data_IF_457008248258
#
_entry.id   IF_457008248258
#
_cell.length_a   1.000
_cell.length_b   1.000
_cell.length_c   1.000
_cell.angle_alpha   90.00
_cell.angle_beta   90.00
_cell.angle_gamma   90.00
#
_symmetry.space_group_name_H-M   'P 1'
#
loop_
_entity.id
_entity.type
_entity.pdbx_description
1 polymer ?
#
# COMPACT_ATOMS: atom_id res chain seq x y z
N UNK A 1 12.93 9.25 -3.71
CA UNK A 1 13.48 8.06 -3.98
C UNK A 1 15.09 8.25 -4.97
N UNK A 2 15.86 7.77 -4.03
CA UNK A 2 17.27 7.91 -5.15
C UNK A 2 17.63 6.98 -6.05
N UNK A 3 18.43 7.03 -7.36
CA UNK A 3 18.93 5.76 -7.87
C UNK A 3 19.18 4.62 -7.25
N UNK A 4 19.97 5.22 -6.08
CA UNK A 4 21.00 3.86 -5.28
C UNK A 4 19.49 2.71 -3.93
N UNK A 5 18.27 3.75 -3.92
CA UNK A 5 17.45 2.76 -2.92
C UNK A 5 16.60 2.33 -4.22
N UNK A 6 16.44 2.71 -5.53
CA UNK A 6 15.73 2.01 -6.38
C UNK A 6 16.58 0.73 -6.42
N UNK A 7 17.97 0.69 -6.68
CA UNK A 7 18.44 -0.45 -6.94
C UNK A 7 18.93 -1.37 -5.85
N UNK A 8 18.47 -0.88 -4.75
CA UNK A 8 18.68 -1.74 -3.36
C UNK A 8 17.15 -2.44 -3.42
N UNK A 9 16.26 -1.72 -3.74
CA UNK A 9 14.72 -2.22 -3.45
C UNK A 9 14.49 -3.45 -4.53
N UNK A 10 14.58 -2.71 -5.50
CA UNK A 10 14.40 -3.59 -6.63
C UNK A 10 15.40 -5.35 -6.10
N UNK A 11 16.55 -5.25 -5.82
CA UNK A 11 18.04 -6.35 -5.49
C UNK A 11 16.92 -7.12 -4.36
N UNK A 12 16.27 -6.70 -3.64
CA UNK A 12 15.47 -6.85 -2.06
C UNK A 12 14.19 -7.74 -2.72
N UNK A 13 13.69 -7.37 -3.43
CA UNK A 13 12.23 -7.48 -4.50
C UNK A 13 12.62 -8.65 -4.86
N UNK A 14 13.86 -9.01 -5.97
CA UNK A 14 14.00 -10.24 -6.67
C UNK A 14 14.47 -11.55 -5.54
N UNK A 15 15.26 -11.02 -4.43
CA UNK A 15 16.10 -12.00 -3.50
C UNK A 15 14.52 -12.34 -2.48
N UNK A 16 13.65 -11.40 -2.57
CA UNK A 16 12.40 -12.34 -1.62
C UNK A 16 12.16 -13.34 -2.37
N UNK A 17 12.04 -13.10 -3.73
CA UNK A 17 11.71 -14.08 -4.57
C UNK A 17 12.54 -15.39 -4.92
N UNK A 18 13.72 -15.25 -4.24
CA UNK A 18 14.22 -15.99 -4.46
C UNK A 18 15.03 -16.26 -5.82
N UNK A 19 14.96 -15.27 -6.44
CA UNK A 19 15.25 -15.22 -7.88
C UNK A 19 16.45 -15.09 -8.56
N UNK A 20 17.42 -15.90 -9.22
CA UNK A 20 18.98 -16.20 -9.85
C UNK A 20 19.46 -14.97 -10.23
N UNK A 21 19.73 -14.51 -9.84
CA UNK A 21 20.94 -13.36 -10.81
C UNK A 21 21.90 -13.73 -11.62
N UNK A 22 21.64 -13.39 -13.11
CA UNK A 22 22.42 -14.22 -14.16
C UNK A 22 23.39 -13.48 -14.09
N UNK A 23 23.96 -12.11 -14.02
CA UNK A 23 24.77 -10.62 -14.01
C UNK A 23 24.64 -9.98 -12.91
N UNK A 24 25.62 -9.30 -12.76
CA UNK A 24 25.74 -8.46 -11.24
C UNK A 24 26.37 -7.39 -11.81
N UNK A 25 26.20 -6.13 -11.96
CA UNK A 25 27.07 -5.11 -11.90
C UNK A 25 26.85 -3.99 -11.23
N UNK A 26 27.66 -2.70 -11.10
CA UNK A 26 27.55 -1.62 -10.32
C UNK A 26 26.47 -1.26 -11.07
N UNK A 27 26.48 -0.84 -12.63
CA UNK A 27 25.90 0.02 -13.07
C UNK A 27 24.36 -0.67 -13.78
N UNK A 28 24.44 -2.46 -13.37
CA UNK A 28 23.10 -3.14 -14.11
C UNK A 28 23.10 -4.16 -13.30
N UNK A 29 22.04 -5.18 -13.84
CA UNK A 29 21.85 -6.65 -13.04
C UNK A 29 20.82 -7.30 -14.20
N UNK A 30 21.14 -8.10 -14.45
CA UNK A 30 20.11 -9.57 -15.02
C UNK A 30 19.83 -10.57 -14.59
N UNK A 31 18.24 -10.53 -14.14
CA UNK A 31 17.25 -11.58 -13.20
C UNK A 31 16.60 -12.54 -13.94
N UNK A 32 16.97 -13.79 -13.53
CA UNK A 32 15.67 -14.86 -14.27
C UNK A 32 14.52 -14.67 -12.94
N UNK A 33 13.61 -14.20 -13.80
CA UNK A 33 11.66 -14.23 -13.10
C UNK A 33 11.33 -14.95 -13.05
N UNK A 34 10.97 -14.95 -11.62
CA UNK A 34 9.94 -16.39 -11.52
C UNK A 34 8.53 -16.46 -12.29
N UNK A 35 8.15 -17.35 -11.97
CA UNK A 35 6.54 -17.82 -12.90
C UNK A 35 5.63 -16.36 -11.73
N UNK A 36 5.79 -15.67 -10.92
CA UNK A 36 4.52 -15.33 -10.88
C UNK A 36 5.10 -13.81 -11.21
N UNK A 37 6.30 -13.23 -10.44
CA UNK A 37 7.00 -12.25 -10.99
C UNK A 37 6.67 -11.83 -12.80
N UNK A 38 6.85 -13.01 -13.24
CA UNK A 38 6.90 -13.02 -14.68
C UNK A 38 5.53 -12.65 -15.15
N UNK A 39 4.62 -13.33 -14.29
CA UNK A 39 2.78 -13.35 -14.69
C UNK A 39 2.42 -11.59 -14.58
N UNK A 40 3.30 -11.34 -13.80
CA UNK A 40 2.71 -9.58 -13.27
C UNK A 40 3.80 -8.55 -13.88
N UNK A 41 4.98 -8.37 -14.58
CA UNK A 41 5.78 -7.81 -15.40
C UNK A 41 6.01 -8.89 -16.53
N UNK A 42 5.89 -9.64 -17.33
CA UNK A 42 6.18 -9.96 -18.49
C UNK A 42 5.41 -9.48 -19.51
N UNK A 43 4.00 -9.02 -18.96
CA UNK A 43 2.61 -8.65 -20.17
C UNK A 43 2.67 -9.98 -21.03
N UNK A 44 2.69 -10.97 -20.84
CA UNK A 44 2.37 -12.01 -21.83
C UNK A 44 1.23 -13.00 -21.62
N UNK A 45 -0.07 -13.00 -21.02
CA UNK A 45 -1.39 -13.50 -20.52
C UNK A 45 -1.75 -14.63 -21.62
N UNK A 46 -1.01 -14.34 -22.90
CA UNK A 46 -1.69 -15.71 -24.32
C UNK A 46 -0.58 -16.82 -23.49
N UNK A 47 0.91 -16.38 -23.51
CA UNK A 47 1.76 -17.16 -23.14
C UNK A 47 1.98 -18.12 -22.23
N UNK A 48 1.07 -17.68 -21.06
CA UNK A 48 0.61 -18.37 -19.72
C UNK A 48 -0.26 -19.53 -19.69
N UNK A 49 -1.68 -18.55 -20.62
CA UNK A 49 -3.09 -18.87 -20.97
C UNK A 49 -2.22 -20.50 -21.61
N UNK A 50 -1.59 -20.51 -22.60
CA UNK A 50 -1.41 -21.56 -23.53
C UNK A 50 -0.35 -22.82 -22.63
N UNK A 51 0.80 -22.30 -21.94
CA UNK A 51 1.53 -23.20 -20.91
C UNK A 51 0.26 -23.85 -20.14
N UNK A 52 -0.75 -23.53 -19.26
CA UNK A 52 -1.35 -23.89 -18.53
C UNK A 52 -2.31 -24.71 -18.90
N UNK A 53 -2.61 -24.52 -20.18
CA UNK A 53 -3.75 -25.56 -21.21
C UNK A 53 -2.93 -26.58 -21.64
N UNK A 54 -1.76 -26.62 -22.14
CA UNK A 54 -1.02 -27.67 -22.40
C UNK A 54 -0.07 -28.66 -21.57
N UNK A 55 -0.32 -27.87 -20.55
CA UNK A 55 0.70 -28.65 -19.27
C UNK A 55 2.33 -28.71 -19.62
N UNK A 56 3.22 -27.49 -20.31
CA UNK A 56 4.20 -27.63 -20.92
C UNK A 56 4.90 -27.25 -19.62
N UNK A 57 5.84 -27.00 -19.42
CA UNK A 57 7.23 -26.70 -18.77
C UNK A 57 7.34 -24.92 -19.22
N UNK A 58 7.48 -24.08 -17.88
CA UNK A 58 7.55 -22.46 -18.04
C UNK A 58 8.61 -22.10 -18.67
N UNK A 59 8.83 -21.49 -19.19
CA UNK A 59 10.20 -20.69 -19.98
C UNK A 59 10.18 -19.27 -19.05
N UNK A 60 10.85 -18.77 -17.94
CA UNK A 60 10.53 -17.79 -17.40
C UNK A 60 11.61 -16.35 -18.07
N UNK A 61 11.27 -15.21 -18.33
CA UNK A 61 11.66 -14.27 -19.13
C UNK A 61 12.86 -13.61 -18.05
N UNK A 62 14.14 -13.73 -19.09
CA UNK A 62 15.29 -12.66 -17.75
C UNK A 62 15.02 -11.22 -18.65
N UNK A 63 14.82 -10.39 -17.87
CA UNK A 63 15.14 -9.35 -17.91
C UNK A 63 16.49 -8.37 -17.20
N UNK A 64 16.89 -7.26 -18.17
CA UNK A 64 18.63 -6.53 -17.52
C UNK A 64 17.83 -5.33 -16.89
N UNK A 65 18.04 -4.72 -15.70
CA UNK A 65 17.85 -3.76 -15.63
C UNK A 65 18.34 -2.74 -14.91
N UNK A 66 18.73 -1.14 -15.79
CA UNK A 66 19.58 -0.77 -15.87
C UNK A 66 19.68 0.66 -15.50
N UNK A 67 20.71 0.70 -14.28
CA UNK A 67 20.69 1.50 -12.99
C UNK A 67 21.34 2.96 -13.60
N UNK A 68 22.49 2.97 -13.82
CA UNK A 68 23.52 3.94 -14.42
C UNK A 68 23.90 3.87 -15.63
N UNK A 69 23.73 4.29 -16.84
CA UNK A 69 23.48 4.35 -18.00
C UNK A 69 25.19 4.49 -18.95
N UNK A 70 25.88 5.77 -17.63
CA UNK A 70 27.09 6.34 -18.32
C UNK A 70 28.47 4.70 -18.20
N UNK A 71 28.08 3.74 -16.90
CA UNK A 71 29.03 2.73 -16.63
C UNK A 71 28.72 1.28 -17.39
N UNK A 72 27.63 1.64 -18.20
CA UNK A 72 26.96 0.37 -19.02
C UNK A 72 27.98 -0.26 -20.11
N UNK A 73 28.83 -1.47 -20.60
CA UNK A 73 29.67 -1.98 -21.26
C UNK A 73 28.89 -1.68 -22.41
N UNK A 74 29.40 -1.19 -23.76
CA UNK A 74 28.61 -1.61 -25.32
C UNK A 74 27.97 -2.32 -25.50
N UNK A 75 26.87 -3.01 -25.99
CA UNK A 75 25.91 -4.13 -26.49
C UNK A 75 25.05 -4.62 -25.17
N UNK A 76 25.21 -3.95 -23.92
CA UNK A 76 23.75 -4.69 -22.66
C UNK A 76 22.72 -4.02 -23.29
N UNK A 77 21.85 -4.80 -23.98
CA UNK A 77 20.51 -4.98 -24.13
C UNK A 77 19.42 -4.35 -22.79
N UNK A 78 19.18 -3.72 -21.93
CA UNK A 78 18.01 -3.46 -20.87
C UNK A 78 17.31 -2.37 -20.70
N UNK A 79 16.37 -2.56 -19.34
CA UNK A 79 15.77 -1.39 -19.36
C UNK A 79 16.32 -0.82 -18.43
N UNK A 80 16.04 1.19 -18.81
CA UNK A 80 16.74 1.58 -17.98
C UNK A 80 15.43 1.76 -16.71
N UNK A 81 15.97 2.07 -16.01
CA UNK A 81 15.00 2.24 -14.77
C UNK A 81 15.43 3.77 -13.58
N UNK A 82 14.38 4.38 -13.77
CA UNK A 82 14.31 5.67 -12.88
C UNK A 82 13.07 5.82 -12.33
N UNK A 83 13.04 6.71 -11.01
CA UNK A 83 12.03 6.59 -10.53
C UNK A 83 10.73 7.63 -11.35
N UNK A 84 9.42 7.21 -11.11
CA UNK A 84 8.81 7.38 -12.10
C UNK A 84 8.48 6.57 -13.31
N UNK A 85 9.42 5.37 -13.38
CA UNK A 85 9.34 4.44 -14.69
C UNK A 85 8.21 3.72 -14.51
N UNK A 86 7.35 3.64 -15.35
CA UNK A 86 6.15 2.16 -15.55
C UNK A 86 6.64 1.01 -15.05
N UNK A 87 7.75 0.62 -15.63
CA UNK A 87 8.14 -0.64 -14.56
C UNK A 87 8.65 -0.83 -13.59
N UNK A 88 9.01 0.20 -12.75
CA UNK A 88 9.34 0.79 -11.11
C UNK A 88 7.88 0.54 -10.57
N UNK A 89 6.99 1.23 -10.97
CA UNK A 89 5.36 1.43 -10.26
C UNK A 89 5.50 -0.33 -10.58
N UNK A 90 5.38 -1.25 -11.57
CA UNK A 90 4.68 -2.44 -11.90
C UNK A 90 5.34 -3.48 -10.85
N UNK A 91 6.82 -3.03 -10.46
CA UNK A 91 7.57 -3.86 -9.58
C UNK A 91 6.72 -3.35 -8.09
N UNK A 92 6.45 -2.51 -7.49
CA UNK A 92 5.47 -2.23 -6.67
C UNK A 92 4.46 -2.58 -6.38
N UNK A 93 3.67 -2.64 -7.53
CA UNK A 93 2.11 -3.45 -7.65
C UNK A 93 2.50 -4.70 -7.18
N UNK A 94 3.63 -5.56 -7.96
CA UNK A 94 3.19 -6.71 -7.69
C UNK A 94 4.03 -7.22 -6.50
N UNK A 95 5.06 -6.22 -5.78
CA UNK A 95 5.45 -6.27 -4.82
C UNK A 95 4.02 -6.32 -3.41
N UNK A 96 3.22 -5.19 -3.37
CA UNK A 96 2.12 -5.25 -2.43
C UNK A 96 1.11 -6.15 -3.08
N UNK A 97 1.34 -6.70 -4.18
CA UNK A 97 0.04 -8.32 -4.54
C UNK A 97 0.64 -9.26 -3.62
N UNK A 98 2.19 -9.52 -3.70
CA UNK A 98 2.27 -10.84 -2.98
C UNK A 98 3.49 -10.60 -1.77
N UNK A 99 2.88 -9.23 -0.85
CA UNK A 99 3.36 -8.99 0.59
C UNK A 99 1.64 -8.98 1.09
N UNK A 100 0.62 -9.02 0.91
CA UNK A 100 -1.14 -8.56 1.40
C UNK A 100 -0.72 -8.91 2.66
N UNK A 101 -0.52 -10.50 2.71
CA UNK A 101 -0.57 -11.48 3.68
C UNK A 101 0.37 -12.36 4.03
N UNK A 102 1.29 -12.85 5.19
CA UNK A 102 2.05 -13.79 5.39
C UNK A 102 1.77 -13.99 6.70
N UNK A 103 2.49 -15.64 6.68
CA UNK A 103 2.66 -16.46 7.88
C UNK A 103 3.67 -16.78 8.14
N UNK A 104 3.94 -16.24 9.67
CA UNK A 104 5.82 -16.08 10.30
C UNK A 104 5.69 -17.12 11.43
N UNK A 105 6.91 -17.35 11.34
CA UNK A 105 6.93 -17.83 12.80
C UNK A 105 8.48 -17.66 13.41
N UNK A 106 8.50 -17.53 14.83
CA UNK A 106 9.51 -17.02 15.83
C UNK A 106 10.81 -18.27 15.46
N UNK A 107 11.92 -18.34 15.21
CA UNK A 107 13.01 -19.01 15.13
C UNK A 107 14.00 -18.35 16.17
N UNK A 108 14.21 -19.87 16.72
CA UNK A 108 14.90 -19.27 17.80
C UNK A 108 16.58 -19.31 17.31
N UNK A 109 17.40 -18.31 18.00
CA UNK A 109 19.11 -18.48 17.62
C UNK A 109 19.08 -19.25 18.65
N UNK A 110 18.81 -19.48 19.73
CA UNK A 110 19.49 -19.83 21.09
C UNK A 110 19.20 -22.07 21.13
N UNK A 111 20.66 -22.33 19.84
CA UNK A 111 21.07 -23.75 20.89
C UNK A 111 21.55 -23.53 22.79
N UNK A 112 20.31 -23.39 23.22
CA UNK A 112 20.22 -23.70 24.45
C UNK A 112 20.85 -25.44 24.44
N UNK A 113 21.69 -25.64 24.70
CA UNK A 113 22.34 -27.47 25.27
C UNK A 113 21.47 -28.15 26.19
N UNK A 114 20.63 -27.13 26.45
CA UNK A 114 19.66 -27.84 27.48
C UNK A 114 17.96 -28.35 27.27
N UNK A 115 17.60 -27.62 26.20
CA UNK A 115 16.42 -27.54 25.35
C UNK A 115 15.78 -28.68 24.83
N UNK A 116 16.31 -29.52 24.47
CA UNK A 116 16.73 -30.95 23.62
C UNK A 116 15.11 -31.67 24.13
N UNK A 117 14.31 -31.89 24.92
CA UNK A 117 13.25 -31.95 24.99
C UNK A 117 11.70 -31.48 25.19
N UNK A 118 12.16 -30.26 25.54
CA UNK A 118 10.39 -29.38 25.14
C UNK A 118 10.16 -28.88 24.04
N UNK A 119 9.27 -28.87 23.36
CA UNK A 119 8.40 -28.09 22.10
C UNK A 119 8.21 -27.13 23.10
N UNK A 120 8.44 -25.93 22.28
CA UNK A 120 8.03 -24.36 22.44
C UNK A 120 6.58 -24.06 22.18
N UNK A 121 6.19 -24.10 22.77
CA UNK A 121 4.43 -22.86 22.44
C UNK A 121 5.31 -21.92 21.53
N UNK A 122 4.31 -21.29 20.49
CA UNK A 122 4.00 -20.12 19.55
C UNK A 122 2.81 -19.50 19.70
N UNK A 123 2.79 -18.22 20.21
CA UNK A 123 1.57 -17.91 20.00
C UNK A 123 1.03 -16.89 19.50
N UNK A 124 -0.04 -17.03 18.68
CA UNK A 124 -0.39 -16.31 17.32
C UNK A 124 -0.66 -14.88 17.89
N UNK A 125 -0.34 -14.15 16.73
CA UNK A 125 -0.63 -13.06 16.81
C UNK A 125 -0.97 -12.63 15.10
N UNK A 126 -2.10 -11.72 15.39
CA UNK A 126 -2.33 -10.75 13.93
C UNK A 126 -1.86 -9.56 14.20
N UNK A 127 -0.85 -9.15 12.75
CA UNK A 127 -0.43 -8.08 12.58
C UNK A 127 -0.89 -7.08 11.23
N UNK A 128 -1.16 -6.27 11.49
CA UNK A 128 -1.82 -5.21 10.39
C UNK A 128 -1.24 -4.28 10.58
N UNK A 129 -0.81 -3.60 9.64
CA UNK A 129 -0.52 -1.87 9.28
C UNK A 129 -1.63 -1.49 8.29
N UNK A 130 -2.17 -0.54 9.16
CA UNK A 130 -3.23 0.61 8.91
C UNK A 130 -2.69 2.03 8.42
N UNK A 131 -3.32 2.41 7.20
CA UNK A 131 -2.94 3.52 6.60
C UNK A 131 -4.38 4.29 6.76
N UNK A 132 -4.54 5.35 8.18
CA UNK A 132 -5.22 6.60 8.41
C UNK A 132 -4.43 7.97 7.43
N UNK A 133 -5.44 8.30 6.63
CA UNK A 133 -5.20 9.41 5.47
C UNK A 133 -6.35 10.38 5.88
N UNK A 134 -5.70 11.68 6.44
CA UNK A 134 -6.98 12.30 6.53
C UNK A 134 -6.82 13.11 5.67
N UNK A 135 -7.98 13.62 4.64
CA UNK A 135 -8.19 14.27 3.54
C UNK A 135 -9.03 15.57 3.95
N UNK A 136 -8.58 16.28 3.21
CA UNK A 136 -8.85 18.08 3.15
C UNK A 136 -8.43 18.94 1.92
N UNK A 137 -8.35 19.97 2.27
CA UNK A 137 -7.73 20.45 1.02
C UNK A 137 -6.00 20.34 1.68
N UNK A 138 -5.57 19.64 2.32
CA UNK A 138 -4.48 18.98 2.73
C UNK A 138 -4.49 17.51 2.97
N UNK A 139 -3.79 17.00 2.70
CA UNK A 139 -3.24 15.24 2.88
C UNK A 139 -2.40 14.93 3.78
N UNK A 140 -2.94 14.55 5.10
CA UNK A 140 -1.92 13.71 6.26
C UNK A 140 -2.16 12.37 6.27
N UNK A 141 -0.92 11.80 5.96
CA UNK A 141 -0.81 10.41 6.18
C UNK A 141 -0.47 9.86 7.47
N UNK A 142 -0.56 8.52 8.03
CA UNK A 142 -0.15 7.97 9.19
C UNK A 142 -0.12 6.39 9.11
N UNK A 143 0.62 5.55 9.61
CA UNK A 143 0.89 4.58 9.48
C UNK A 143 0.36 4.10 11.09
N UNK A 144 -0.42 3.15 10.92
CA UNK A 144 -0.62 2.51 12.01
C UNK A 144 -0.32 0.86 12.28
N UNK A 145 0.89 0.31 12.57
CA UNK A 145 1.45 -0.82 13.24
C UNK A 145 0.70 -1.53 13.94
N UNK A 146 -0.19 -2.03 13.94
CA UNK A 146 -0.95 -2.98 15.02
C UNK A 146 -0.75 -4.15 15.04
N UNK A 147 -1.05 -4.58 16.50
CA UNK A 147 -0.96 -6.33 16.82
C UNK A 147 -1.66 -6.74 17.21
N UNK A 148 -2.79 -7.58 17.42
CA UNK A 148 -3.63 -8.32 18.28
C UNK A 148 -3.10 -10.03 18.82
N UNK A 149 -3.07 -9.93 20.08
CA UNK A 149 -2.90 -10.97 20.50
C UNK A 149 -4.31 -12.22 19.85
N UNK A 150 -4.52 -13.04 19.49
CA UNK A 150 -5.27 -13.74 19.11
C UNK A 150 -5.61 -14.87 20.37
N UNK A 151 -5.17 -15.04 21.60
CA UNK A 151 -5.16 -15.99 22.96
C UNK A 151 -6.04 -14.34 23.71
N UNK A 152 -5.24 -13.56 23.95
CA UNK A 152 -5.44 -12.61 24.72
C UNK A 152 -6.50 -11.75 24.66
N UNK A 153 -6.26 -11.38 23.39
CA UNK A 153 -7.33 -10.09 22.76
C UNK A 153 -6.42 -8.83 22.90
N UNK A 154 -5.43 -8.51 23.81
CA UNK A 154 -4.68 -7.30 23.84
C UNK A 154 -4.05 -7.26 22.18
N UNK A 155 -3.90 -5.55 21.94
CA UNK A 155 -3.70 -4.93 21.23
C UNK A 155 -1.89 -3.78 21.58
N UNK A 156 -1.58 -4.37 20.68
CA UNK A 156 -0.28 -3.31 20.66
C UNK A 156 0.12 -2.68 19.27
N UNK A 157 0.92 -1.07 19.49
CA UNK A 157 1.19 -0.58 18.57
C UNK A 157 1.89 -0.44 17.92
N UNK A 158 3.45 -0.78 18.60
CA UNK A 158 4.90 -1.34 17.86
C UNK A 158 4.89 -2.54 17.22
N UNK A 159 3.96 -3.16 16.86
CA UNK A 159 3.76 -4.56 16.54
C UNK A 159 5.02 -4.96 15.54
N UNK A 160 5.45 -3.75 14.69
CA UNK A 160 5.83 -4.12 13.35
C UNK A 160 7.62 -3.87 13.62
N UNK A 161 7.88 -2.75 15.40
CA UNK A 161 9.02 -2.56 15.55
C UNK A 161 9.72 -3.79 16.24
N UNK A 162 9.12 -4.60 17.11
CA UNK A 162 9.18 -5.58 17.61
C UNK A 162 9.47 -7.05 16.75
N UNK A 163 8.48 -6.94 15.92
CA UNK A 163 8.68 -8.26 14.96
C UNK A 163 10.00 -7.90 14.20
N UNK A 164 10.30 -7.07 13.85
CA UNK A 164 11.49 -6.49 13.03
C UNK A 164 12.84 -6.74 13.78
N UNK A 165 12.98 -6.71 14.91
CA UNK A 165 14.13 -7.44 15.67
C UNK A 165 13.77 -8.51 15.84
N UNK A 166 12.67 -9.87 15.46
CA UNK A 166 13.18 -11.39 15.87
C UNK A 166 13.24 -12.12 14.35
N UNK A 167 14.05 -13.47 14.46
CA UNK A 167 14.18 -14.08 13.49
C UNK A 167 12.92 -14.58 13.26
N UNK A 168 12.39 -13.94 12.11
CA UNK A 168 11.39 -14.78 11.71
C UNK A 168 11.38 -15.76 9.99
N UNK A 169 10.72 -16.65 10.07
CA UNK A 169 10.71 -17.88 9.16
C UNK A 169 9.38 -18.21 8.49
N UNK A 170 8.99 -18.32 7.30
CA UNK A 170 7.84 -18.60 6.76
C UNK A 170 7.55 -20.30 7.10
N UNK A 171 8.76 -20.94 7.77
CA UNK A 171 8.68 -22.89 7.64
C UNK A 171 8.36 -22.66 9.56
N UNK A 172 7.73 -23.40 9.77
CA UNK A 172 7.49 -23.78 11.45
C UNK A 172 8.47 -24.79 12.08
N UNK A 173 9.63 -23.50 13.00
CA UNK A 173 10.51 -24.14 13.59
C UNK A 173 10.56 -25.76 14.20
N UNK A 174 11.69 -26.32 14.14
CA UNK A 174 11.74 -27.74 14.65
C UNK A 174 11.68 -27.73 16.21
N UNK A 175 11.60 -28.40 16.76
CA UNK A 175 10.83 -28.83 18.11
C UNK A 175 9.93 -27.72 18.75
N UNK A 176 8.95 -26.81 18.06
CA UNK A 176 7.85 -25.49 17.98
C UNK A 176 6.57 -26.52 17.97
N UNK A 177 5.39 -25.61 18.58
CA UNK A 177 4.01 -25.86 18.24
C UNK A 177 3.16 -24.70 18.28
N UNK A 178 1.78 -24.70 17.05
CA UNK A 178 1.57 -23.24 17.45
C UNK A 178 -0.03 -23.36 18.74
N UNK A 179 -0.24 -21.99 19.11
CA UNK A 179 -1.02 -22.41 20.19
C UNK A 179 -2.28 -22.08 19.63
N UNK A 180 -3.52 -22.48 19.87
CA UNK A 180 -4.45 -22.78 18.89
C UNK A 180 -5.44 -21.34 18.90
N UNK A 181 -6.10 -20.13 18.54
CA UNK A 181 -6.38 -19.05 19.09
C UNK A 181 -7.60 -19.42 19.33
N UNK A 182 -8.39 -18.52 20.48
CA UNK A 182 -9.45 -18.39 20.72
C UNK A 182 -10.18 -17.46 19.90
N UNK A 183 -9.45 -16.24 19.51
CA UNK A 183 -10.48 -15.31 18.55
C UNK A 183 -10.04 -15.91 17.27
N UNK A 184 -11.23 -15.64 16.15
CA UNK A 184 -11.22 -16.06 14.98
C UNK A 184 -10.75 -14.09 14.60
N UNK A 185 -10.08 -14.57 12.94
CA UNK A 185 -9.25 -13.25 12.37
C UNK A 185 -10.34 -12.54 12.15
N UNK A 186 -11.50 -12.46 12.18
CA UNK A 186 -12.53 -11.83 11.74
C UNK A 186 -13.16 -11.06 13.29
N UNK A 187 -12.48 -11.61 14.29
CA UNK A 187 -13.74 -10.92 15.47
C UNK A 187 -12.04 -10.02 15.82
N UNK A 188 -10.56 -10.50 15.44
CA UNK A 188 -9.65 -9.92 15.76
C UNK A 188 -9.74 -8.32 15.06
N UNK A 189 -10.13 -8.24 13.58
CA UNK A 189 -10.18 -7.11 12.74
C UNK A 189 -11.41 -6.46 13.33
N UNK A 190 -12.44 -6.80 13.67
CA UNK A 190 -12.85 -6.26 14.21
C UNK A 190 -12.74 -5.15 15.49
N UNK A 191 -12.39 -5.77 16.55
CA UNK A 191 -11.35 -5.28 17.91
C UNK A 191 -11.14 -4.16 17.15
N UNK A 192 -9.85 -4.53 16.28
CA UNK A 192 -8.97 -3.70 15.81
C UNK A 192 -9.37 -2.28 15.03
N UNK A 193 -10.65 -2.25 14.34
CA UNK A 193 -11.39 -1.80 13.57
C UNK A 193 -12.30 -0.54 14.92
N UNK A 194 -12.70 -1.15 15.78
CA UNK A 194 -12.85 -0.71 16.97
C UNK A 194 -12.18 0.54 18.04
N UNK A 195 -11.11 -0.41 18.21
CA UNK A 195 -9.78 0.36 18.31
C UNK A 195 -9.11 1.50 17.67
N UNK A 196 -9.30 1.32 16.27
CA UNK A 196 -8.65 2.70 15.32
C UNK A 196 -10.28 3.71 15.61
N UNK A 197 -11.24 3.29 15.32
CA UNK A 197 -12.41 4.17 15.95
C UNK A 197 -11.88 4.96 16.83
N UNK A 198 -11.81 4.02 17.74
CA UNK A 198 -11.54 5.05 19.24
C UNK A 198 -10.76 6.15 19.22
N UNK A 199 -9.42 5.63 18.90
CA UNK A 199 -7.69 6.29 18.68
C UNK A 199 -8.86 8.07 17.49
N UNK A 200 -9.31 7.40 16.56
CA UNK A 200 -9.61 8.60 15.40
C UNK A 200 -10.67 9.85 16.71
N UNK A 201 -11.56 9.15 17.61
CA UNK A 201 -12.93 10.03 18.61
C UNK A 201 -11.92 10.92 19.66
N UNK A 202 -10.37 10.62 19.91
CA UNK A 202 -9.65 11.22 20.64
C UNK A 202 -8.82 12.09 20.09
N UNK A 203 -8.42 12.30 18.47
CA UNK A 203 -8.06 13.41 17.92
C UNK A 203 -8.63 14.48 17.61
N UNK A 204 -7.85 15.72 17.62
CA UNK A 204 -8.38 17.06 17.24
C UNK A 204 -9.16 17.09 16.44
N UNK A 205 -10.28 17.52 16.14
CA UNK A 205 -11.47 18.19 15.22
C UNK A 205 -10.94 19.28 14.47
N UNK A 206 -10.11 19.72 15.06
CA UNK A 206 -10.30 21.39 14.55
C UNK A 206 -9.60 21.53 12.69
N UNK A 207 -9.25 20.62 12.59
CA UNK A 207 -8.81 20.31 11.12
C UNK A 207 -9.70 20.39 10.10
N UNK A 208 -10.82 19.60 10.53
CA UNK A 208 -12.14 19.07 10.02
C UNK A 208 -12.90 20.70 9.92
N UNK A 209 -13.29 21.10 11.24
CA UNK A 209 -14.35 22.53 10.92
C UNK A 209 -13.35 23.69 10.69
N UNK A 210 -11.62 23.87 10.51
CA UNK A 210 -11.53 25.16 9.55
C UNK A 210 -11.42 24.12 8.31
N UNK A 211 -11.44 22.55 7.69
CA UNK A 211 -11.87 22.68 6.59
C UNK A 211 -13.33 22.92 5.68
N UNK A 212 -14.26 23.00 6.85
CA UNK A 212 -15.67 23.41 5.97
C UNK A 212 -15.58 24.54 6.51
N UNK A 213 -14.84 25.19 7.35
CA UNK A 213 -15.31 26.98 7.09
C UNK A 213 -14.71 27.24 5.96
N UNK A 214 -13.61 26.94 5.34
CA UNK A 214 -12.68 27.25 4.01
C UNK A 214 -13.74 27.13 2.92
N UNK A 215 -14.52 26.02 3.13
CA UNK A 215 -15.44 25.11 1.59
C UNK A 215 -16.45 25.97 1.86
N UNK A 216 -16.98 26.46 2.86
CA UNK A 216 -18.13 27.46 2.98
C UNK A 216 -17.78 28.98 2.59
N UNK A 217 -16.48 29.61 3.00
CA UNK A 217 -15.90 30.97 1.99
C UNK A 217 -16.06 30.63 0.55
N UNK A 218 -15.08 29.46 0.40
CA UNK A 218 -15.32 29.13 -1.32
C UNK A 218 -16.00 29.24 -1.81
N UNK A 219 -17.61 28.40 -1.46
CA UNK A 219 -18.97 28.42 -1.96
C UNK A 219 -19.35 29.61 -1.90
N UNK A 220 -19.15 30.55 -0.96
CA UNK A 220 -19.50 31.70 -1.51
C UNK A 220 -19.25 32.36 -2.39
N UNK A 221 -17.89 32.75 -2.66
CA UNK A 221 -16.39 33.04 -3.14
C UNK A 221 -17.84 32.56 -5.48
N UNK A 222 -17.51 31.47 -5.35
CA UNK A 222 -18.06 30.82 -6.30
C UNK A 222 -19.83 31.41 -6.56
N UNK A 223 -20.17 31.50 -5.77
CA UNK A 223 -21.94 31.54 -5.63
C UNK A 223 -22.15 33.57 -6.21
N UNK A 224 -21.13 33.92 -5.46
CA UNK A 224 -21.24 35.41 -5.89
C UNK A 224 -20.78 36.18 -7.44
N UNK A 225 -19.22 35.31 -7.64
CA UNK A 225 -18.78 35.37 -8.81
C UNK A 225 -20.04 34.96 -10.38
N UNK A 226 -20.59 33.91 -10.34
CA UNK A 226 -21.78 33.33 -10.98
C UNK A 226 -22.95 34.38 -11.09
N UNK A 227 -23.71 34.89 -9.36
CA UNK A 227 -24.66 35.56 -9.60
C UNK A 227 -23.98 37.38 -10.02
N UNK A 228 -23.05 37.52 -10.05
CA UNK A 228 -22.81 38.79 -10.65
C UNK A 228 -22.28 38.87 -12.23
N UNK A 229 -22.10 37.59 -13.25
CA UNK A 229 -22.04 36.77 -13.96
C UNK A 229 -23.42 37.09 -14.81
N UNK A 230 -24.49 36.60 -14.01
CA UNK A 230 -25.68 36.44 -14.56
C UNK A 230 -26.39 37.85 -14.41
N UNK A 231 -26.00 38.44 -13.40
CA UNK A 231 -26.55 40.30 -13.56
C UNK A 231 -26.38 41.09 -14.36
N UNK A 232 -24.43 40.83 -15.11
CA UNK A 232 -24.29 41.98 -15.76
C UNK A 232 -24.45 41.35 -17.54
N UNK A 233 -25.55 40.21 -17.77
CA UNK A 233 -26.06 39.70 -18.98
C UNK A 233 -27.47 40.41 -19.37
N UNK A 234 -28.04 40.94 -18.33
CA UNK A 234 -29.29 41.49 -18.61
C UNK A 234 -29.54 42.49 -19.59
N UNK A 235 -28.91 42.78 -20.67
CA UNK A 235 -28.97 44.33 -21.36
C UNK A 235 -29.15 44.38 -22.73
N UNK A 236 -29.76 42.85 -23.20
CA UNK A 236 -30.52 42.61 -24.60
C UNK A 236 -31.63 42.15 -25.00
N UNK A 237 -32.42 42.37 -25.42
CA UNK A 237 -33.88 41.60 -25.41
C UNK A 237 -34.32 40.77 -26.44
N UNK A 238 -33.44 40.62 -27.60
CA UNK A 238 -33.62 40.17 -28.61
C UNK A 238 -32.88 38.60 -28.93
N UNK A 239 -32.02 37.91 -27.96
CA UNK A 239 -32.33 36.28 -28.19
C UNK A 239 -32.60 35.60 -26.66
N UNK A 240 -33.84 35.83 -26.35
CA UNK A 240 -33.87 35.02 -25.10
C UNK A 240 -33.73 32.96 -25.57
N UNK A 241 -33.48 32.63 -26.65
CA UNK A 241 -33.36 31.11 -26.51
C UNK A 241 -31.52 30.83 -25.93
N UNK A 242 -30.88 31.94 -26.93
CA UNK A 242 -29.54 31.55 -26.98
C UNK A 242 -29.53 32.24 -25.36
N UNK A 243 -30.21 33.06 -24.59
CA UNK A 243 -29.55 33.49 -22.98
C UNK A 243 -30.10 31.93 -22.23
N UNK A 244 -31.50 32.03 -22.50
CA UNK A 244 -31.31 30.85 -21.81
C UNK A 244 -30.99 29.50 -21.99
N UNK A 245 -30.44 28.79 -22.56
CA UNK A 245 -29.31 27.77 -23.59
C UNK A 245 -27.56 28.23 -22.82
N UNK A 246 -27.43 29.20 -22.51
CA UNK A 246 -26.09 30.31 -21.90
C UNK A 246 -26.35 30.63 -20.43
N UNK A 247 -27.40 30.66 -20.12
CA UNK A 247 -27.99 30.64 -18.28
C UNK A 247 -27.84 29.31 -17.54
N UNK A 248 -28.30 28.37 -18.80
CA UNK A 248 -28.24 25.97 -18.02
C UNK A 248 -26.93 26.26 -18.86
N UNK A 249 -25.87 26.56 -19.21
CA UNK A 249 -24.56 26.59 -19.09
C UNK A 249 -23.83 26.77 -18.17
N UNK A 250 -24.17 28.28 -17.69
CA UNK A 250 -23.48 28.91 -16.66
C UNK A 250 -23.46 28.02 -15.30
N UNK A 251 -24.98 27.58 -15.40
CA UNK A 251 -25.65 27.21 -13.81
C UNK A 251 -24.57 25.58 -14.16
N UNK A 252 -24.39 24.93 -15.26
CA UNK A 252 -23.71 23.66 -15.30
C UNK A 252 -22.47 23.72 -14.68
N UNK A 253 -21.87 24.82 -15.07
CA UNK A 253 -20.42 25.23 -14.80
C UNK A 253 -20.20 24.88 -13.43
N UNK A 254 -21.21 26.33 -12.83
CA UNK A 254 -20.97 26.48 -11.67
C UNK A 254 -20.98 25.02 -10.56
N UNK A 255 -22.03 24.00 -10.83
CA UNK A 255 -22.46 22.68 -10.32
C UNK A 255 -21.37 22.19 -10.35
N UNK A 256 -20.79 21.74 -11.48
CA UNK A 256 -19.49 21.32 -11.66
C UNK A 256 -18.21 21.80 -10.61
N UNK A 257 -17.91 22.91 -10.38
CA UNK A 257 -17.22 23.88 -9.80
C UNK A 257 -17.45 23.11 -7.99
N UNK A 258 -18.82 23.86 -7.75
CA UNK A 258 -19.33 23.16 -6.15
C UNK A 258 -18.68 21.79 -6.65
N UNK A 259 -19.48 21.24 -7.14
CA UNK A 259 -18.95 19.53 -6.65
C UNK A 259 -17.36 19.03 -6.58
N UNK A 260 -16.78 20.11 -7.75
CA UNK A 260 -15.15 20.14 -7.15
C UNK A 260 -14.63 20.41 -6.13
N UNK A 261 -14.90 21.87 -5.85
CA UNK A 261 -14.64 22.29 -4.22
C UNK A 261 -15.50 21.27 -3.06
N UNK A 262 -16.85 20.57 -3.49
CA UNK A 262 -16.64 19.50 -2.40
C UNK A 262 -15.87 18.72 -2.23
N UNK A 263 -15.58 17.88 -3.56
CA UNK A 263 -14.59 16.67 -3.31
C UNK A 263 -13.27 16.96 -2.71
N UNK A 264 -12.63 18.31 -2.95
CA UNK A 264 -11.88 18.88 -2.34
C UNK A 264 -11.53 19.06 -0.71
N UNK A 265 -12.47 20.29 -0.62
CA UNK A 265 -12.63 20.42 0.74
C UNK A 265 -13.17 19.73 2.06
N UNK A 266 -14.01 18.55 1.61
CA UNK A 266 -15.23 17.89 2.32
C UNK A 266 -14.06 17.02 3.42
N UNK A 267 -13.96 17.51 4.41
CA UNK A 267 -13.03 16.43 5.45
C UNK A 267 -13.78 15.09 5.53
N UNK A 268 -12.43 14.02 5.22
CA UNK A 268 -12.52 12.88 5.65
C UNK A 268 -11.71 12.28 5.67
N UNK A 269 -11.87 10.60 6.42
CA UNK A 269 -11.05 9.92 6.96
C UNK A 269 -11.34 8.67 6.42
N UNK A 270 -9.69 8.27 5.65
CA UNK A 270 -9.89 7.02 4.78
C UNK A 270 -9.09 6.08 5.29
N UNK A 271 -9.29 4.79 5.60
CA UNK A 271 -8.60 4.35 6.66
C UNK A 271 -8.41 2.73 5.60
N UNK A 272 -6.98 2.08 5.29
CA UNK A 272 -7.26 1.17 4.47
C UNK A 272 -5.90 0.14 4.98
N UNK A 273 -6.01 -0.85 4.76
CA UNK A 273 -5.07 -2.03 5.41
C UNK A 273 -3.70 -2.18 4.20
N UNK A 274 -2.49 -1.53 4.72
CA UNK A 274 -1.39 -1.73 3.96
C UNK A 274 -1.12 -3.26 3.78
N UNK A 275 -0.79 -3.94 4.60
CA UNK A 275 -0.53 -5.50 4.29
C UNK A 275 -0.66 -5.65 6.04
N UNK A 276 -1.58 -7.62 5.99
CA UNK A 276 -1.58 -8.07 7.10
C UNK A 276 -0.48 -9.29 7.37
N UNK A 277 -0.24 -9.63 8.34
CA UNK A 277 0.56 -11.18 8.63
C UNK A 277 -0.59 -12.03 10.23
N UNK A 278 0.30 -13.12 9.79
CA UNK A 278 -0.24 -14.37 11.20
C UNK A 278 1.26 -14.86 11.23
N UNK A 279 1.60 -14.12 12.67
CA UNK A 279 3.21 -14.01 13.84
C UNK A 279 2.77 -15.13 14.60
N UNK A 280 3.56 -15.91 15.13
CA UNK A 280 3.45 -17.38 15.85
C UNK A 280 4.83 -16.71 16.39
N UNK A 281 4.83 -16.35 17.74
CA UNK A 281 5.81 -15.84 18.72
C UNK A 281 5.74 -16.38 19.93
N UNK A 282 7.23 -16.76 20.41
CA UNK A 282 7.51 -17.22 21.48
C UNK A 282 7.70 -15.85 22.46
N UNK A 283 8.43 -14.54 22.01
CA UNK A 283 8.66 -13.72 22.65
C UNK A 283 7.37 -12.95 22.98
N UNK A 284 7.13 -12.68 24.33
CA UNK A 284 5.97 -11.60 24.64
C UNK A 284 6.21 -10.43 24.24
N UNK A 285 5.53 -9.72 23.17
CA UNK A 285 5.15 -8.35 23.26
C UNK A 285 3.90 -7.42 24.22
N UNK A 286 4.81 -7.30 24.94
CA UNK A 286 3.87 -5.70 26.32
C UNK A 286 3.94 -4.49 25.26
N UNK A 287 2.82 -4.75 25.54
CA UNK A 287 1.92 -2.87 24.61
C UNK A 287 2.43 -2.06 25.82
#
# INVERSE_FOLDING_TARGET
MNQQEIRQYIEEYFKAFQSPFTEESPAYFSVQLPIEVDKDLGNRPFYWTYVEKIGMEPTPLHLTFIFDREQVPEGIRGEEIIFGSRRLHQIFDSSKKHGKFVRLYESSRTNSLLSSISSVPLVPWLGVNYKVEFICDQKKDILLPLGINLISGAIVHSFYQTAKQLELTPKLPDYSFTMQPIFGVDSAISRLEQYIQAYLDQEDTLWAQQANERLDEEKLLIESFYSEEATRQKITEEEQEKQAEKKLRLEAEKDTRLKELEWQFTPRIEVSVVNAGLFYLRTPIDG
#
